data_IF_517489093295
#
_entry.id   IF_517489093295
#
_cell.length_a   1.000
_cell.length_b   1.000
_cell.length_c   1.000
_cell.angle_alpha   90.00
_cell.angle_beta   90.00
_cell.angle_gamma   90.00
#
_symmetry.space_group_name_H-M   'P 1'
#
loop_
_entity.id
_entity.type
_entity.pdbx_description
1 polymer ?
#
# COMPACT_ATOMS: atom_id res chain seq x y z
N UNK A 1 1.23 1.72 5.49
CA UNK A 1 0.81 2.62 5.04
C UNK A 1 1.25 4.00 4.71
N UNK A 2 2.54 4.22 4.98
CA UNK A 2 3.38 5.19 4.54
C UNK A 2 4.37 4.83 3.97
N UNK A 3 4.74 3.90 4.11
CA UNK A 3 5.72 2.81 2.95
C UNK A 3 5.25 3.01 1.86
N UNK A 4 3.80 2.12 1.94
CA UNK A 4 3.47 1.56 0.74
C UNK A 4 2.68 2.96 0.05
N UNK A 5 2.57 4.70 0.70
CA UNK A 5 2.40 5.48 0.25
C UNK A 5 3.58 6.10 -1.00
N UNK A 6 4.70 6.08 -0.26
CA UNK A 6 5.58 5.92 -0.86
C UNK A 6 6.43 5.23 -2.04
N UNK A 7 5.95 3.69 -1.45
CA UNK A 7 6.54 3.08 -2.87
C UNK A 7 5.59 3.62 -3.51
N UNK A 8 4.06 3.51 -3.69
CA UNK A 8 3.75 3.62 -4.80
C UNK A 8 3.55 5.56 -5.55
N UNK A 9 4.13 6.25 -4.50
CA UNK A 9 4.48 7.56 -4.88
C UNK A 9 5.86 7.45 -6.00
N UNK A 10 6.82 6.46 -6.10
CA UNK A 10 8.69 6.63 -6.45
C UNK A 10 8.23 5.33 -7.27
N UNK A 11 7.28 4.13 -7.06
CA UNK A 11 7.35 2.84 -7.77
C UNK A 11 8.13 2.97 -9.13
N UNK A 12 7.88 3.67 -10.22
CA UNK A 12 8.59 3.86 -11.52
C UNK A 12 9.81 3.99 -11.17
N UNK A 13 10.48 4.87 -10.59
CA UNK A 13 11.46 5.25 -10.15
C UNK A 13 12.86 4.00 -9.53
N UNK A 14 11.62 3.82 -8.17
CA UNK A 14 12.65 2.67 -7.75
C UNK A 14 12.84 1.33 -8.25
N UNK A 15 11.40 0.92 -9.29
CA UNK A 15 11.87 -0.65 -9.85
C UNK A 15 11.63 -0.53 -11.35
N UNK A 16 11.73 0.42 -12.15
CA UNK A 16 11.97 0.64 -13.62
C UNK A 16 10.66 0.26 -14.19
N UNK A 17 9.52 0.17 -13.20
CA UNK A 17 8.51 -0.74 -14.17
C UNK A 17 6.93 0.33 -13.62
N UNK A 18 6.25 0.58 -14.43
CA UNK A 18 4.45 1.50 -14.06
C UNK A 18 4.00 0.36 -13.01
N UNK A 19 3.42 1.17 -12.18
CA UNK A 19 2.46 0.87 -10.97
C UNK A 19 1.09 0.16 -11.82
N UNK A 20 0.93 1.06 -12.56
CA UNK A 20 -0.36 0.90 -13.22
C UNK A 20 -0.50 -0.82 -13.74
N UNK A 21 0.33 -1.29 -14.61
CA UNK A 21 0.92 -2.50 -15.26
C UNK A 21 0.80 -3.56 -14.52
N UNK A 22 1.66 -3.42 -13.44
CA UNK A 22 2.00 -4.35 -12.32
C UNK A 22 0.60 -4.51 -11.44
N UNK A 23 -0.14 -3.65 -11.23
CA UNK A 23 -1.64 -3.48 -10.56
C UNK A 23 -2.54 -4.39 -11.43
N UNK A 24 -2.65 -4.31 -12.81
CA UNK A 24 -3.38 -4.85 -13.49
C UNK A 24 -3.02 -6.51 -13.69
N UNK A 25 -1.85 -6.91 -13.60
CA UNK A 25 -1.21 -7.91 -13.90
C UNK A 25 -1.80 -8.63 -12.77
N UNK A 26 -1.48 -8.61 -11.10
CA UNK A 26 -1.81 -8.83 -9.74
C UNK A 26 -3.15 -9.10 -10.00
N UNK A 27 -4.22 -7.72 -10.23
CA UNK A 27 -5.40 -7.91 -10.31
C UNK A 27 -6.19 -9.12 -11.44
N UNK A 28 -5.51 -8.96 -12.53
CA UNK A 28 -6.09 -10.19 -13.36
C UNK A 28 -5.39 -11.85 -13.16
N UNK A 29 -5.02 -11.67 -12.12
CA UNK A 29 -4.47 -12.99 -11.84
C UNK A 29 -4.63 -13.38 -10.39
N UNK A 30 -5.31 -12.35 -9.28
CA UNK A 30 -6.56 -12.83 -8.95
C UNK A 30 -7.95 -13.37 -9.46
N UNK A 31 -8.31 -12.31 -10.63
CA UNK A 31 -9.44 -13.49 -11.12
C UNK A 31 -9.56 -14.18 -11.88
N UNK A 32 -8.24 -14.68 -12.21
CA UNK A 32 -8.64 -15.64 -13.05
C UNK A 32 -8.36 -17.17 -11.90
N UNK A 33 -7.91 -16.80 -10.60
CA UNK A 33 -7.75 -17.63 -9.17
C UNK A 33 -9.16 -17.15 -8.46
N UNK A 34 -10.40 -16.41 -9.28
CA UNK A 34 -11.60 -16.12 -8.18
C UNK A 34 -12.13 -17.28 -7.52
N UNK A 35 -12.06 -18.74 -7.80
CA UNK A 35 -12.36 -19.77 -7.72
C UNK A 35 -12.18 -19.94 -6.15
N UNK A 36 -10.71 -19.82 -5.53
CA UNK A 36 -10.22 -20.16 -4.66
C UNK A 36 -10.49 -19.60 -3.24
N UNK A 37 -11.41 -18.00 -3.64
CA UNK A 37 -11.89 -17.11 -2.71
C UNK A 37 -13.14 -17.74 -2.06
N UNK A 38 -13.05 -17.11 -0.79
CA UNK A 38 -14.66 -16.64 -0.14
C UNK A 38 -15.27 -16.47 -1.54
N UNK A 39 -16.76 -16.74 -1.11
CA UNK A 39 -17.69 -15.53 -1.69
C UNK A 39 -17.86 -14.21 -1.43
N UNK A 40 -17.41 -13.93 -0.24
CA UNK A 40 -17.54 -12.42 0.31
C UNK A 40 -16.29 -11.85 -0.17
N UNK A 41 -14.79 -12.70 -0.99
CA UNK A 41 -14.03 -11.62 -1.61
C UNK A 41 -14.12 -11.05 -2.97
N UNK A 42 -15.22 -11.18 -3.50
CA UNK A 42 -15.93 -10.77 -5.03
C UNK A 42 -16.11 -9.03 -4.27
N UNK A 43 -16.86 -8.70 -3.61
CA UNK A 43 -16.75 -7.55 -3.08
C UNK A 43 -15.56 -6.93 -2.89
N UNK A 44 -14.93 -7.37 -2.56
CA UNK A 44 -13.56 -6.69 -2.17
C UNK A 44 -12.43 -6.49 -3.14
N UNK A 45 -12.89 -7.37 -3.87
CA UNK A 45 -11.71 -7.99 -5.52
C UNK A 45 -12.39 -7.13 -6.12
N UNK A 46 -14.40 -6.50 -6.28
CA UNK A 46 -14.21 -5.18 -7.14
C UNK A 46 -13.97 -4.00 -7.03
N UNK A 47 -14.13 -3.87 -5.60
CA UNK A 47 -13.59 -2.75 -4.62
C UNK A 47 -11.94 -2.11 -4.98
N UNK A 48 -11.10 -3.41 -5.05
CA UNK A 48 -9.92 -3.03 -5.04
C UNK A 48 -9.64 -2.75 -6.89
N UNK A 49 -10.26 -3.41 -7.64
CA UNK A 49 -9.86 -3.44 -9.53
C UNK A 49 -10.73 -1.91 -9.95
N UNK A 50 -12.06 -1.25 -8.94
CA UNK A 50 -12.77 -0.62 -9.06
C UNK A 50 -12.01 0.93 -8.77
N UNK A 51 -10.88 0.78 -8.24
CA UNK A 51 -10.41 2.14 -7.75
C UNK A 51 -8.68 2.51 -7.73
N UNK A 52 -8.18 1.25 -8.42
CA UNK A 52 -6.83 1.05 -8.99
C UNK A 52 -5.89 1.64 -7.52
N UNK A 53 -6.32 0.85 -6.60
CA UNK A 53 -5.74 1.11 -5.07
C UNK A 53 -4.41 1.09 -4.96
N UNK A 54 -3.65 0.33 -5.62
CA UNK A 54 -1.86 0.38 -5.42
C UNK A 54 -2.10 1.53 -6.12
N UNK A 55 -2.27 2.16 -7.20
CA UNK A 55 -1.99 3.52 -8.48
C UNK A 55 -1.90 4.78 -7.22
N UNK A 56 -3.49 4.49 -7.09
CA UNK A 56 -3.88 5.40 -6.00
C UNK A 56 -3.31 6.11 -4.85
N UNK A 57 -2.79 4.73 -4.15
CA UNK A 57 -1.92 4.84 -2.80
C UNK A 57 -0.95 5.95 -2.74
N UNK A 58 -0.84 6.55 -3.80
CA UNK A 58 0.25 7.81 -3.94
C UNK A 58 -0.71 8.81 -3.41
N UNK A 59 -1.44 9.18 -3.41
CA UNK A 59 -2.54 10.04 -3.33
C UNK A 59 -3.10 10.22 -1.35
N UNK A 60 -2.65 11.80 -1.12
CA UNK A 60 -2.84 11.96 -0.09
C UNK A 60 -4.43 11.87 0.76
N UNK A 61 -5.43 12.13 -0.55
CA UNK A 61 -6.68 11.90 0.08
C UNK A 61 -7.01 10.55 0.48
N UNK A 62 -6.12 9.60 -0.77
CA UNK A 62 -6.37 7.87 -0.74
C UNK A 62 -5.95 7.40 0.66
N UNK A 63 -4.77 8.18 1.30
CA UNK A 63 -4.23 7.63 1.99
C UNK A 63 -4.68 8.17 3.39
N UNK A 64 -5.84 9.27 3.53
CA UNK A 64 -6.35 9.52 4.81
C UNK A 64 -7.67 9.05 4.78
N UNK A 65 -8.01 8.94 3.63
CA UNK A 65 -9.82 7.85 3.58
C UNK A 65 -8.98 6.64 4.03
N UNK A 66 -7.75 6.21 3.64
CA UNK A 66 -7.90 4.64 4.06
C UNK A 66 -7.50 4.35 5.87
N UNK A 67 -6.83 5.52 6.48
CA UNK A 67 -6.74 5.76 7.65
C UNK A 67 -8.23 5.78 8.31
N UNK A 68 -8.52 7.12 7.91
CA UNK A 68 -10.01 7.12 8.36
C UNK A 68 -10.66 5.39 8.61
N UNK A 69 -10.72 4.91 7.57
CA UNK A 69 -11.66 3.24 7.17
C UNK A 69 -11.16 2.74 8.73
N UNK A 70 -9.84 2.64 8.86
CA UNK A 70 -9.29 2.31 9.42
C UNK A 70 -9.61 2.59 11.01
N UNK A 71 -9.81 3.82 11.37
CA UNK A 71 -10.32 4.22 12.41
C UNK A 71 -11.67 4.30 12.76
N UNK A 72 -12.52 4.07 11.92
CA UNK A 72 -13.61 3.68 12.40
C UNK A 72 -14.16 2.37 12.72
N UNK A 73 -13.18 1.67 13.29
CA UNK A 73 -13.16 0.03 13.78
C UNK A 73 -12.32 0.64 14.87
N UNK A 74 -11.82 1.25 15.42
CA UNK A 74 -11.13 1.39 16.72
C UNK A 74 -11.71 2.56 17.40
N UNK A 75 -11.52 2.37 18.81
CA UNK A 75 -11.41 3.62 20.07
C UNK A 75 -10.29 4.46 19.64
N UNK A 76 -9.41 4.20 18.61
CA UNK A 76 -8.11 4.88 18.63
C UNK A 76 -7.96 5.76 17.23
N UNK A 77 -9.51 6.16 16.95
CA UNK A 77 -9.75 7.07 15.77
C UNK A 77 -8.45 8.77 15.54
N UNK A 78 -8.37 9.04 16.97
CA UNK A 78 -8.16 10.43 17.38
C UNK A 78 -5.81 9.81 16.27
N UNK A 79 -5.60 8.94 16.91
CA UNK A 79 -4.37 9.25 16.85
C UNK A 79 -3.98 8.52 15.09
N UNK A 80 -4.79 8.28 14.48
CA UNK A 80 -4.78 7.99 12.72
C UNK A 80 -4.53 8.99 12.49
N UNK A 81 -6.10 10.25 12.42
CA UNK A 81 -5.94 11.28 12.45
C UNK A 81 -4.56 12.06 12.39
N UNK A 82 -4.24 12.29 13.49
CA UNK A 82 -2.55 13.07 13.82
C UNK A 82 -1.72 12.26 13.35
N UNK A 83 -1.75 10.84 12.93
CA UNK A 83 -0.83 10.27 11.92
C UNK A 83 -0.18 10.73 10.38
N UNK A 84 -1.38 11.40 9.62
CA UNK A 84 -1.73 11.94 8.62
C UNK A 84 -1.53 13.27 8.59
N UNK A 85 -1.60 14.02 9.73
CA UNK A 85 -1.25 15.47 9.91
C UNK A 85 0.16 15.81 9.74
N UNK A 86 0.86 14.56 10.73
CA UNK A 86 2.44 14.28 11.28
C UNK A 86 3.08 13.93 9.85
N UNK A 87 2.57 12.80 8.79
CA UNK A 87 2.85 13.17 7.27
C UNK A 87 2.93 13.86 6.61
N UNK A 88 1.63 14.91 6.51
CA UNK A 88 2.10 16.00 5.99
C UNK A 88 2.94 17.21 6.16
N UNK A 89 3.17 17.16 7.69
CA UNK A 89 4.67 18.17 8.15
C UNK A 89 5.63 17.74 8.02
N UNK A 90 6.12 16.28 8.12
CA UNK A 90 7.75 15.83 7.64
C UNK A 90 7.64 14.98 6.64
N UNK A 91 7.02 15.81 5.84
CA UNK A 91 6.70 14.63 4.24
C UNK A 91 7.73 14.15 3.78
N UNK A 92 9.15 14.51 2.95
CA UNK A 92 10.10 14.51 2.47
C UNK A 92 11.14 13.64 3.65
N UNK A 93 11.11 13.88 4.91
CA UNK A 93 11.84 13.15 6.06
C UNK A 93 11.19 11.54 5.65
N UNK A 94 9.61 11.59 5.68
CA UNK A 94 9.02 10.24 5.77
C UNK A 94 9.39 9.63 4.61
N UNK A 95 8.91 10.13 3.54
CA UNK A 95 9.97 9.74 1.91
C UNK A 95 10.88 8.67 2.11
N UNK A 96 12.16 9.43 2.37
CA UNK A 96 13.23 9.16 2.79
C UNK A 96 13.48 7.86 3.48
N UNK A 97 12.91 7.85 4.80
CA UNK A 97 12.85 7.10 6.13
C UNK A 97 12.66 5.30 4.98
N UNK A 98 10.88 5.71 4.46
CA UNK A 98 10.03 4.56 4.36
C UNK A 98 10.73 3.76 3.20
N UNK A 99 11.82 4.41 1.78
CA UNK A 99 11.98 4.12 0.76
C UNK A 99 13.72 3.27 1.70
N UNK A 100 13.96 3.91 2.30
CA UNK A 100 15.43 3.32 3.36
C UNK A 100 14.86 1.83 4.02
N UNK A 101 13.28 2.01 4.68
CA UNK A 101 13.72 0.36 5.63
C UNK A 101 13.00 -0.05 4.70
N UNK A 102 11.90 0.27 3.37
CA UNK A 102 11.37 -1.12 2.83
C UNK A 102 12.66 -2.22 1.69
N UNK A 103 13.69 -1.06 1.23
CA UNK A 103 15.39 -1.86 0.89
C UNK A 103 16.18 -2.69 2.12
N UNK A 104 15.80 -2.34 2.98
CA UNK A 104 16.24 -2.99 4.49
C UNK A 104 15.47 -4.52 5.10
N UNK A 105 14.47 -3.97 5.20
CA UNK A 105 13.49 -4.97 5.33
C UNK A 105 13.66 -6.04 4.29
N UNK A 106 14.10 -5.77 2.50
CA UNK A 106 13.73 -6.74 1.53
C UNK A 106 15.03 -7.21 1.95
N UNK A 107 16.38 -6.58 2.20
CA UNK A 107 17.42 -7.17 2.21
C UNK A 107 17.38 -8.81 3.53
N UNK A 108 16.76 -7.60 4.80
CA UNK A 108 17.16 -8.90 6.08
C UNK A 108 15.81 -10.04 5.39
N UNK A 109 15.20 -9.98 4.85
CA UNK A 109 13.96 -10.75 4.87
C UNK A 109 14.73 -12.03 3.74
N UNK A 110 15.64 -11.61 2.77
CA UNK A 110 16.07 -12.49 1.82
C UNK A 110 17.05 -13.33 2.61
N UNK A 111 18.16 -13.12 3.58
CA UNK A 111 19.09 -13.08 3.99
C UNK A 111 18.34 -14.86 4.65
N UNK A 112 17.42 -14.10 5.84
CA UNK A 112 16.63 -15.25 6.46
C UNK A 112 16.37 -16.32 5.73
N UNK A 113 15.53 -15.90 4.74
CA UNK A 113 14.78 -17.07 4.06
C UNK A 113 16.18 -17.95 3.40
N UNK A 114 17.37 -16.96 2.78
CA UNK A 114 18.21 -17.85 2.69
C UNK A 114 19.30 -18.94 3.19
N UNK A 115 18.59 -18.79 4.99
CA UNK A 115 19.67 -19.49 5.87
C UNK A 115 19.32 -21.00 6.04
N UNK A 116 17.91 -21.15 5.27
CA UNK A 116 17.47 -22.50 5.74
C UNK A 116 17.55 -23.27 3.90
#
# INVERSE_FOLDING_TARGET
MFVDHFLSKNFNNLFNKSINDVERIILDKVKENKNIFPKDFEKIFNWLNDRNVMTNYKELDFLERAFQGLAKNRRRGKILNLAVAELKKNYNLFEEKSIKEFFYVKKESIKEFSKK
#
